data_IF_642331466384
#
_entry.id   IF_642331466384
#
_cell.length_a   1.000
_cell.length_b   1.000
_cell.length_c   1.000
_cell.angle_alpha   90.00
_cell.angle_beta   90.00
_cell.angle_gamma   90.00
#
_symmetry.space_group_name_H-M   'P 1'
#
loop_
_entity.id
_entity.type
_entity.pdbx_description
1 polymer ?
#
# COMPACT_ATOMS: atom_id res chain seq x y z
N UNK A 1 21.26 -1.98 16.88
CA UNK A 1 22.47 -3.07 16.65
C UNK A 1 22.19 -3.81 15.73
N UNK A 2 21.12 -3.45 14.38
CA UNK A 2 21.08 -4.16 13.25
C UNK A 2 22.31 -4.85 11.81
N UNK A 3 23.72 -3.81 12.67
CA UNK A 3 24.90 -4.28 11.85
C UNK A 3 25.94 -5.47 11.92
N UNK A 4 25.62 -5.94 13.53
CA UNK A 4 26.35 -6.85 13.73
C UNK A 4 26.04 -8.28 13.85
N UNK A 5 24.50 -8.75 14.01
CA UNK A 5 24.09 -10.06 13.98
C UNK A 5 24.40 -10.62 12.34
N UNK A 6 24.98 -10.71 11.44
CA UNK A 6 24.92 -11.18 10.38
C UNK A 6 26.52 -11.78 10.72
N UNK A 7 27.04 -11.08 11.18
CA UNK A 7 28.82 -11.24 11.54
C UNK A 7 29.01 -12.25 12.95
N UNK A 8 27.68 -12.21 13.20
CA UNK A 8 27.83 -13.29 14.64
C UNK A 8 28.57 -15.07 14.62
N UNK A 9 29.05 -15.11 15.11
CA UNK A 9 29.73 -16.37 15.44
C UNK A 9 28.29 -17.23 16.17
N UNK A 10 27.94 -18.09 14.98
CA UNK A 10 27.22 -19.46 16.12
C UNK A 10 26.79 -19.47 16.77
N UNK A 11 28.42 -19.94 17.44
CA UNK A 11 28.34 -20.53 18.94
C UNK A 11 27.58 -19.06 19.99
N UNK A 12 27.74 -17.55 19.74
CA UNK A 12 27.35 -16.66 20.05
C UNK A 12 25.64 -16.12 20.08
N UNK A 13 25.08 -16.74 19.35
CA UNK A 13 23.56 -16.30 19.22
C UNK A 13 22.85 -16.89 19.56
N UNK A 14 22.67 -17.90 21.13
CA UNK A 14 22.09 -18.09 22.33
C UNK A 14 22.14 -16.66 23.03
N UNK A 15 23.28 -16.10 23.06
CA UNK A 15 23.71 -14.95 24.47
C UNK A 15 23.05 -13.47 23.69
N UNK A 16 23.50 -13.29 22.43
CA UNK A 16 23.09 -12.66 22.03
C UNK A 16 21.54 -12.62 21.72
N UNK A 17 20.43 -13.68 21.61
CA UNK A 17 19.10 -13.47 22.35
C UNK A 17 18.29 -13.30 23.37
N UNK A 18 19.91 -13.67 24.41
CA UNK A 18 19.39 -13.48 25.37
C UNK A 18 19.65 -11.77 25.88
N UNK A 19 21.04 -11.54 25.49
CA UNK A 19 20.81 -9.69 25.42
C UNK A 19 19.42 -9.10 24.77
N UNK A 20 19.18 -9.26 23.61
CA UNK A 20 18.23 -9.00 23.34
C UNK A 20 16.76 -9.02 23.43
N UNK A 21 15.98 -9.96 24.42
CA UNK A 21 15.47 -10.12 25.31
C UNK A 21 15.38 -9.64 26.81
N UNK A 22 16.82 -9.26 26.81
CA UNK A 22 17.09 -8.42 28.42
C UNK A 22 17.07 -6.89 27.52
N UNK A 23 16.75 -6.63 26.73
CA UNK A 23 16.60 -4.56 26.33
C UNK A 23 14.83 -4.69 27.03
N UNK A 24 14.99 -3.66 28.05
CA UNK A 24 13.79 -3.29 28.59
C UNK A 24 12.67 -2.58 27.94
N UNK A 25 13.48 -1.34 26.87
CA UNK A 25 13.05 -0.92 25.56
C UNK A 25 12.05 -2.01 24.85
N UNK A 26 10.89 -1.75 24.59
CA UNK A 26 10.56 -2.78 23.49
C UNK A 26 11.15 -2.43 22.27
N UNK A 27 10.94 -0.87 21.32
CA UNK A 27 11.20 -0.37 20.68
C UNK A 27 12.61 -1.30 19.96
N UNK A 28 13.47 -1.13 21.20
CA UNK A 28 14.83 -1.33 20.56
C UNK A 28 14.92 -3.28 20.72
N UNK A 29 14.15 -3.33 21.50
CA UNK A 29 13.76 -5.18 21.73
C UNK A 29 13.46 -6.02 20.25
N UNK A 30 12.31 -4.98 20.00
CA UNK A 30 11.80 -5.40 18.45
C UNK A 30 13.35 -5.65 17.76
N UNK A 31 14.02 -4.10 17.18
CA UNK A 31 14.95 -4.49 16.72
C UNK A 31 15.68 -4.76 16.86
N UNK A 32 16.16 -5.34 17.82
CA UNK A 32 17.40 -6.47 18.44
C UNK A 32 17.31 -7.63 17.81
N UNK A 33 15.81 -8.10 18.22
CA UNK A 33 15.06 -9.42 17.51
C UNK A 33 15.01 -9.41 16.39
N UNK A 34 14.85 -8.76 15.63
CA UNK A 34 14.62 -8.53 13.68
C UNK A 34 15.97 -8.61 13.87
N UNK A 35 17.13 -8.53 14.41
CA UNK A 35 18.75 -8.42 13.62
C UNK A 35 18.83 -9.40 13.65
N UNK A 36 18.18 -10.67 14.79
CA UNK A 36 18.31 -11.82 14.95
C UNK A 36 17.65 -12.67 13.74
N UNK A 37 17.29 -12.19 13.25
CA UNK A 37 16.05 -13.37 12.14
C UNK A 37 16.91 -13.99 11.10
N UNK A 38 17.53 -13.49 10.36
CA UNK A 38 18.22 -13.86 9.29
C UNK A 38 19.53 -15.01 10.06
N UNK A 39 19.43 -15.20 11.19
CA UNK A 39 20.63 -16.17 11.60
C UNK A 39 19.84 -17.34 12.18
N UNK A 40 18.53 -16.63 12.83
CA UNK A 40 17.28 -17.42 13.94
C UNK A 40 16.19 -17.32 13.50
N UNK A 41 15.52 -17.67 12.61
CA UNK A 41 14.13 -17.41 12.10
C UNK A 41 12.66 -17.25 12.80
N UNK A 42 13.18 -18.30 13.96
CA UNK A 42 11.98 -18.76 14.55
C UNK A 42 11.81 -17.44 15.70
N UNK A 43 12.57 -16.43 16.14
CA UNK A 43 12.60 -15.32 16.65
C UNK A 43 11.36 -14.12 16.31
N UNK A 44 10.95 -14.62 14.89
CA UNK A 44 10.06 -13.25 14.01
C UNK A 44 8.68 -13.46 15.08
N UNK A 45 8.28 -14.16 15.48
CA UNK A 45 7.09 -14.61 16.27
C UNK A 45 7.23 -14.07 17.44
N UNK A 46 8.17 -13.88 18.19
CA UNK A 46 8.76 -13.04 19.34
C UNK A 46 8.67 -11.68 18.66
N UNK A 47 9.69 -11.11 17.91
CA UNK A 47 9.53 -10.15 17.63
C UNK A 47 8.32 -9.46 17.22
N UNK A 48 7.17 -9.76 17.13
CA UNK A 48 6.07 -9.47 16.03
C UNK A 48 5.39 -9.16 17.66
N UNK A 49 5.71 -10.31 18.17
CA UNK A 49 4.72 -10.12 19.62
C UNK A 49 5.15 -8.74 20.39
N UNK A 50 6.33 -8.84 20.46
CA UNK A 50 6.90 -7.07 21.03
C UNK A 50 6.80 -6.54 20.12
N UNK A 51 6.69 -6.28 19.26
CA UNK A 51 5.97 -4.88 18.29
C UNK A 51 4.27 -4.92 18.68
N UNK A 52 4.26 -5.94 18.81
CA UNK A 52 2.65 -5.63 18.95
C UNK A 52 2.07 -4.93 20.13
N UNK A 53 3.41 -4.82 21.56
CA UNK A 53 3.01 -4.88 22.54
C UNK A 53 4.22 -3.22 23.12
N UNK A 54 4.38 -2.43 22.15
CA UNK A 54 5.09 -1.11 21.79
C UNK A 54 3.86 -0.24 22.02
N UNK A 55 4.18 0.45 23.37
CA UNK A 55 2.70 1.16 23.60
C UNK A 55 2.70 2.43 22.99
N UNK A 56 3.73 3.00 22.00
CA UNK A 56 4.30 4.36 20.81
C UNK A 56 3.74 3.54 19.73
N UNK A 57 2.99 4.53 19.39
CA UNK A 57 2.47 3.92 17.65
C UNK A 57 3.08 4.14 16.43
N UNK A 58 3.91 5.30 16.70
CA UNK A 58 5.40 5.63 16.32
C UNK A 58 6.61 4.17 16.22
N UNK A 59 6.90 4.05 16.82
CA UNK A 59 7.60 3.04 17.21
C UNK A 59 7.03 1.65 16.68
N UNK A 60 5.90 1.70 17.02
CA UNK A 60 5.38 0.23 16.49
C UNK A 60 4.98 -0.52 15.34
N UNK A 61 5.01 1.21 14.34
CA UNK A 61 4.81 1.19 12.99
C UNK A 61 6.09 0.90 12.66
N UNK A 62 7.44 1.62 13.12
CA UNK A 62 8.74 1.45 12.99
C UNK A 62 8.93 -0.13 13.02
N UNK A 63 8.62 -0.33 14.48
CA UNK A 63 9.22 -2.07 14.18
C UNK A 63 8.20 -2.99 13.46
N UNK A 64 7.07 -2.75 12.68
CA UNK A 64 6.66 -3.87 11.98
C UNK A 64 7.56 -3.09 10.18
N UNK A 65 8.14 -2.17 10.37
CA UNK A 65 8.58 -1.80 8.95
C UNK A 65 10.17 -2.45 8.75
N UNK A 66 10.37 -2.44 10.08
CA UNK A 66 11.79 -3.64 10.25
C UNK A 66 11.50 -4.74 10.03
N UNK A 67 10.47 -5.28 10.61
CA UNK A 67 10.46 -6.74 10.50
C UNK A 67 9.63 -7.00 9.02
N UNK A 68 9.21 -6.43 8.22
CA UNK A 68 8.21 -6.61 6.92
C UNK A 68 9.20 -7.06 6.08
N UNK A 69 10.64 -7.38 5.72
CA UNK A 69 11.25 -7.88 4.78
C UNK A 69 11.33 -9.26 5.47
N UNK A 70 11.24 -9.24 6.55
CA UNK A 70 11.93 -11.07 7.22
C UNK A 70 10.67 -11.67 7.62
N UNK A 71 9.82 -11.64 7.57
CA UNK A 71 7.90 -12.23 7.92
C UNK A 71 8.07 -13.25 7.00
N UNK A 72 7.98 -14.60 7.16
CA UNK A 72 7.04 -15.64 6.26
C UNK A 72 5.84 -15.37 6.01
N UNK A 73 5.10 -15.83 5.26
CA UNK A 73 4.50 -15.93 4.75
C UNK A 73 2.63 -16.00 6.29
N UNK A 74 3.14 -17.11 6.85
CA UNK A 74 2.32 -17.51 7.80
C UNK A 74 1.91 -16.07 9.21
N UNK A 75 3.02 -15.68 8.96
CA UNK A 75 3.41 -14.04 10.05
C UNK A 75 2.19 -13.27 9.28
N UNK A 76 2.45 -12.93 8.16
CA UNK A 76 1.81 -11.81 7.69
C UNK A 76 -0.02 -10.86 8.04
N UNK A 77 -0.69 -12.34 8.18
CA UNK A 77 -1.95 -12.48 8.73
C UNK A 77 -1.87 -11.08 10.37
N UNK A 78 -1.18 -11.72 10.82
CA UNK A 78 -1.13 -10.92 12.26
C UNK A 78 -0.21 -9.91 12.32
N UNK A 79 1.07 -9.41 11.19
CA UNK A 79 1.64 -8.35 11.33
C UNK A 79 0.37 -7.05 10.34
N UNK A 80 -0.68 -7.62 9.71
CA UNK A 80 -1.71 -6.60 9.42
C UNK A 80 -2.81 -6.64 10.75
N UNK A 81 -2.87 -7.58 11.13
CA UNK A 81 -3.93 -7.03 12.62
C UNK A 81 -3.08 -5.69 13.46
N UNK A 82 -1.19 -6.25 13.77
CA UNK A 82 -1.21 -5.23 14.70
C UNK A 82 -1.13 -3.65 13.74
N UNK A 83 -0.64 -3.67 12.34
CA UNK A 83 -0.87 -2.39 11.61
C UNK A 83 -2.41 -2.04 11.61
N UNK A 84 -3.15 -2.47 11.71
CA UNK A 84 -4.59 -2.74 11.86
C UNK A 84 -5.01 -1.69 13.35
N UNK A 85 -3.86 -2.16 14.20
CA UNK A 85 -4.33 -1.63 15.61
C UNK A 85 -3.54 -0.29 15.58
N UNK A 86 -3.29 0.10 14.94
CA UNK A 86 -2.59 1.36 15.38
C UNK A 86 -3.46 2.23 15.13
N UNK A 87 -3.77 3.44 16.28
CA UNK A 87 -4.72 4.22 15.85
C UNK A 87 -4.37 5.55 15.23
N UNK A 88 -3.14 6.07 15.47
CA UNK A 88 -2.84 6.81 14.67
C UNK A 88 -3.13 6.67 13.28
N UNK A 89 -3.13 7.67 12.10
CA UNK A 89 -3.53 6.98 10.57
C UNK A 89 -2.51 7.21 9.95
N UNK A 90 -1.65 7.80 9.94
CA UNK A 90 -0.28 8.60 9.39
C UNK A 90 0.71 7.38 9.40
N UNK A 91 0.85 6.79 10.75
CA UNK A 91 1.39 5.50 11.51
C UNK A 91 0.66 3.92 11.02
N UNK A 92 -0.54 4.24 10.81
CA UNK A 92 -1.26 3.00 10.39
C UNK A 92 -0.97 2.68 8.90
N UNK A 93 -0.82 4.00 8.15
CA UNK A 93 -0.79 3.96 6.36
C UNK A 93 0.88 3.28 6.30
N UNK A 94 2.15 4.07 7.25
CA UNK A 94 3.14 3.74 7.13
C UNK A 94 3.47 2.07 7.57
N UNK A 95 2.74 1.28 8.54
CA UNK A 95 3.06 0.01 8.46
C UNK A 95 2.44 -0.56 7.43
N UNK A 96 1.36 -0.26 6.77
CA UNK A 96 0.54 -0.90 6.01
C UNK A 96 1.18 -0.90 4.38
N UNK A 97 1.83 0.27 4.00
CA UNK A 97 2.89 0.77 2.73
C UNK A 97 4.32 -0.27 2.94
N UNK A 98 4.75 -0.55 4.26
CA UNK A 98 5.77 -0.96 4.37
C UNK A 98 5.82 -3.03 4.40
N UNK A 99 4.04 -3.43 4.74
CA UNK A 99 4.07 -4.46 4.71
C UNK A 99 3.67 -4.88 3.12
N UNK A 100 2.95 -4.00 2.39
CA UNK A 100 2.55 -4.12 0.89
C UNK A 100 3.47 -5.12 0.13
N UNK A 101 4.77 -4.97 -0.10
CA UNK A 101 5.25 -5.69 -1.11
C UNK A 101 5.70 -7.29 -0.51
N UNK A 102 5.10 -7.51 0.73
CA UNK A 102 5.64 -8.57 1.12
C UNK A 102 4.51 -9.79 0.82
N UNK A 103 3.42 -8.77 1.37
CA UNK A 103 1.77 -9.65 1.11
C UNK A 103 1.59 -10.47 -0.30
N UNK A 104 1.28 -11.72 0.23
CA UNK A 104 0.75 -12.44 -0.63
C UNK A 104 -0.58 -12.27 -1.53
N UNK A 105 -1.09 -12.42 -2.59
CA UNK A 105 -2.23 -12.19 -3.01
C UNK A 105 -3.47 -12.37 -2.00
N UNK A 106 -4.00 -13.20 -1.47
CA UNK A 106 -4.93 -13.60 -0.77
C UNK A 106 -5.10 -12.66 0.80
N UNK A 107 -3.77 -12.00 0.74
CA UNK A 107 -4.21 -10.72 1.73
C UNK A 107 -4.13 -9.68 1.29
N UNK A 108 -4.42 -9.19 0.31
CA UNK A 108 -4.49 -7.71 -0.22
C UNK A 108 -6.05 -7.27 -0.60
N UNK A 109 -7.06 -7.75 -0.07
CA UNK A 109 -8.41 -7.76 -0.01
C UNK A 109 -8.16 -6.80 1.19
N UNK A 110 -7.42 -7.57 2.67
CA UNK A 110 -7.58 -7.12 3.79
C UNK A 110 -6.78 -5.88 4.15
N UNK A 111 -5.81 -6.17 3.08
CA UNK A 111 -4.71 -4.49 2.95
C UNK A 111 -5.62 -3.28 2.84
N UNK A 112 -6.58 -3.61 1.73
CA UNK A 112 -7.48 -2.71 0.88
C UNK A 112 -8.54 -2.35 1.94
N UNK A 113 -9.23 -3.43 3.12
CA UNK A 113 -10.14 -2.69 3.78
C UNK A 113 -9.03 -1.63 4.72
N UNK A 114 -8.23 -2.31 5.29
CA UNK A 114 -6.99 -1.18 6.30
C UNK A 114 -6.55 -0.12 5.72
N UNK A 115 -6.64 0.30 4.77
CA UNK A 115 -6.70 1.35 3.62
C UNK A 115 -7.57 2.08 3.74
N UNK A 116 -8.75 1.57 3.52
CA UNK A 116 -10.18 1.75 3.40
C UNK A 116 -10.37 2.74 4.81
N UNK A 117 -10.14 1.82 6.08
CA UNK A 117 -10.46 2.40 7.53
C UNK A 117 -9.36 3.44 7.43
N UNK A 118 -8.66 3.87 7.06
CA UNK A 118 -7.75 5.40 7.24
C UNK A 118 -8.67 6.17 6.86
N UNK A 119 -9.15 7.29 7.95
CA UNK A 119 -9.63 8.69 8.06
C UNK A 119 -9.01 9.58 7.01
N UNK A 120 -8.52 10.19 7.66
CA UNK A 120 -6.77 10.86 6.92
C UNK A 120 -7.07 10.25 5.82
N UNK A 121 -7.08 11.45 4.70
CA UNK A 121 -7.31 11.32 2.99
C UNK A 121 -5.93 11.54 2.66
N UNK A 122 -5.49 11.82 2.68
CA UNK A 122 -4.04 11.99 2.47
C UNK A 122 -3.52 10.58 2.72
N UNK A 123 -3.34 10.05 4.08
CA UNK A 123 -2.57 8.84 4.85
C UNK A 123 -3.29 7.83 3.65
N UNK A 124 -4.69 7.46 3.45
CA UNK A 124 -5.58 6.59 2.95
C UNK A 124 -5.00 6.91 1.45
N UNK A 125 -4.88 7.89 0.66
CA UNK A 125 -4.31 7.98 -0.75
C UNK A 125 -3.09 7.27 -0.75
N UNK A 126 -2.02 7.42 0.06
CA UNK A 126 -0.44 7.29 0.11
C UNK A 126 -0.65 5.68 0.19
N UNK A 127 -1.82 4.95 1.16
CA UNK A 127 -1.55 4.03 1.13
C UNK A 127 -2.50 3.27 -0.01
N UNK A 128 -3.13 3.65 -0.51
CA UNK A 128 -3.74 2.83 -2.13
C UNK A 128 -2.22 3.25 -3.21
N UNK A 129 -1.75 4.20 -3.05
CA UNK A 129 -0.37 4.57 -4.46
C UNK A 129 0.62 3.62 -4.12
N UNK A 130 0.83 2.95 -2.60
CA UNK A 130 1.54 2.12 -2.72
C UNK A 130 1.26 0.48 -2.27
N UNK A 131 0.07 0.55 -2.19
CA UNK A 131 -0.30 -0.87 -2.74
C UNK A 131 -0.78 -1.25 -4.02
N UNK A 132 -0.68 -0.21 -4.91
CA UNK A 132 -1.63 -0.04 -6.49
C UNK A 132 -0.66 -0.94 -7.60
N UNK A 133 0.76 -1.02 -7.01
CA UNK A 133 1.92 -2.00 -7.92
C UNK A 133 1.67 -3.76 -7.35
N UNK A 134 0.91 -3.81 -6.59
CA UNK A 134 0.81 -5.12 -5.86
C UNK A 134 -0.69 -5.81 -6.09
N UNK A 135 -1.52 -5.04 -6.75
CA UNK A 135 -2.75 -4.97 -6.69
C UNK A 135 -3.24 -6.18 -8.32
N UNK A 136 -4.07 -7.14 -7.74
CA UNK A 136 -4.23 -8.37 -8.86
C UNK A 136 -6.07 -7.19 -8.99
N UNK A 137 -5.66 -7.70 -10.65
CA UNK A 137 -7.16 -7.33 -11.14
C UNK A 137 -8.46 -6.86 -10.84
N UNK A 138 -8.66 -8.33 -10.10
CA UNK A 138 -10.03 -8.36 -9.34
C UNK A 138 -10.12 -7.44 -8.21
N UNK A 139 -9.15 -7.05 -8.01
CA UNK A 139 -9.43 -5.76 -6.91
C UNK A 139 -9.36 -4.33 -7.30
N UNK A 140 -8.65 -4.43 -8.54
CA UNK A 140 -9.05 -2.78 -9.06
C UNK A 140 -10.13 -1.97 -8.82
N UNK A 141 -11.72 -2.84 -9.11
CA UNK A 141 -12.78 -2.07 -8.70
C UNK A 141 -13.07 -1.20 -7.55
N UNK A 142 -12.56 -2.56 -6.48
CA UNK A 142 -12.66 -1.73 -4.88
C UNK A 142 -11.57 -0.82 -4.48
N UNK A 143 -10.30 -0.87 -5.48
CA UNK A 143 -9.71 0.32 -5.15
C UNK A 143 -9.85 1.62 -5.79
N UNK A 144 -10.12 1.41 -6.99
CA UNK A 144 -11.05 2.63 -7.60
C UNK A 144 -12.30 3.34 -6.17
N UNK A 145 -13.19 2.57 -6.07
CA UNK A 145 -14.53 2.91 -5.03
C UNK A 145 -13.77 3.71 -3.78
N UNK A 146 -12.38 2.78 -3.32
CA UNK A 146 -12.46 3.49 -1.74
C UNK A 146 -11.38 4.84 -1.95
N UNK A 147 -11.20 5.06 -3.28
CA UNK A 147 -9.77 6.30 -3.96
C UNK A 147 -11.24 7.21 -4.41
N UNK A 148 -12.30 6.68 -5.16
CA UNK A 148 -12.99 7.85 -5.35
C UNK A 148 -14.15 8.23 -3.91
N UNK A 149 -13.76 7.29 -2.82
CA UNK A 149 -14.41 7.90 -1.35
C UNK A 149 -13.71 9.03 -0.73
N UNK A 150 -12.43 9.07 -1.31
CA UNK A 150 -11.81 10.27 -0.91
C UNK A 150 -12.20 11.98 -1.24
N UNK A 151 -12.31 12.83 -0.03
CA UNK A 151 -12.89 13.76 -0.38
C UNK A 151 -11.94 15.07 -0.93
N UNK A 152 -10.70 14.91 -0.32
CA UNK A 152 -9.50 16.22 -0.78
C UNK A 152 -9.08 15.79 -2.48
N UNK A 153 -9.43 16.19 -3.21
CA UNK A 153 -9.63 16.38 -4.38
C UNK A 153 -8.46 15.76 -4.81
N UNK A 154 -6.91 16.25 -4.17
CA UNK A 154 -5.54 16.08 -4.62
C UNK A 154 -5.11 15.13 -4.22
N UNK A 155 -5.44 14.68 -3.08
CA UNK A 155 -5.27 12.97 -2.33
C UNK A 155 -6.17 12.24 -3.42
N UNK A 156 -7.57 12.39 -3.93
CA UNK A 156 -8.36 11.34 -4.88
C UNK A 156 -7.70 11.10 -6.26
N UNK A 157 -7.18 12.82 -6.83
CA UNK A 157 -6.70 12.34 -8.31
C UNK A 157 -5.35 11.30 -8.01
N UNK A 158 -4.08 11.96 -7.00
CA UNK A 158 -3.52 11.34 -6.81
C UNK A 158 -3.48 9.32 -6.79
N UNK A 159 -4.70 8.97 -6.09
CA UNK A 159 -4.83 7.60 -5.85
C UNK A 159 -5.46 7.24 -7.29
N UNK A 160 -6.18 7.72 -7.63
CA UNK A 160 -6.59 7.37 -8.79
C UNK A 160 -5.85 7.34 -10.09
N UNK A 161 -4.88 7.93 -10.27
CA UNK A 161 -4.11 8.24 -11.00
C UNK A 161 -3.23 7.16 -10.89
N UNK A 162 -2.62 6.74 -9.61
CA UNK A 162 -1.99 5.56 -9.48
C UNK A 162 -2.40 4.36 -9.69
N UNK A 163 -4.06 3.90 -9.52
CA UNK A 163 -4.65 2.51 -10.04
C UNK A 163 -4.85 2.72 -11.61
N UNK A 164 -4.83 3.81 -12.29
CA UNK A 164 -5.50 3.90 -13.69
C UNK A 164 -4.09 3.57 -14.64
N UNK A 165 -3.13 3.57 -13.89
CA UNK A 165 -1.65 2.79 -14.38
C UNK A 165 -1.80 1.40 -14.54
N UNK A 166 -2.65 0.98 -13.64
CA UNK A 166 -2.82 -0.81 -14.18
C UNK A 166 -3.83 -1.20 -15.08
N UNK A 167 -4.50 -0.56 -15.23
CA UNK A 167 -5.56 -0.83 -16.30
C UNK A 167 -4.89 -2.08 -17.41
N UNK A 168 -5.20 -2.57 -17.97
CA UNK A 168 -4.63 -3.60 -19.41
C UNK A 168 -6.06 -3.85 -19.83
N UNK A 169 -5.83 -3.98 -20.98
CA UNK A 169 -6.62 -4.55 -21.64
C UNK A 169 -7.33 -6.04 -21.53
N UNK A 170 -6.38 -6.74 -20.29
CA UNK A 170 -7.25 -8.11 -20.34
C UNK A 170 -7.99 -7.90 -19.18
N UNK A 171 -8.22 -6.80 -18.25
CA UNK A 171 -8.87 -6.43 -16.99
C UNK A 171 -10.13 -5.84 -17.26
N UNK A 172 -10.17 -5.39 -18.72
CA UNK A 172 -11.24 -3.88 -18.96
C UNK A 172 -12.56 -4.29 -19.39
N UNK A 173 -13.07 -5.16 -19.11
CA UNK A 173 -14.71 -4.89 -19.42
C UNK A 173 -15.58 -3.67 -20.02
N UNK A 174 -16.71 -3.82 -20.44
CA UNK A 174 -17.30 -2.70 -20.82
C UNK A 174 -17.63 -2.12 -19.58
N UNK A 175 -18.08 -3.06 -18.33
CA UNK A 175 -18.89 -2.82 -17.08
C UNK A 175 -17.89 -2.20 -16.14
N UNK A 176 -16.54 -2.67 -15.79
CA UNK A 176 -15.46 -2.40 -15.38
C UNK A 176 -14.96 -0.68 -15.81
N UNK A 177 -14.93 -0.47 -16.99
CA UNK A 177 -14.81 0.83 -18.21
C UNK A 177 -15.49 1.84 -17.28
N UNK A 178 -17.16 1.70 -17.35
CA UNK A 178 -18.07 2.51 -16.35
C UNK A 178 -17.94 3.20 -15.23
N UNK A 179 -17.32 2.08 -14.62
CA UNK A 179 -16.66 1.99 -12.83
C UNK A 179 -15.44 3.09 -13.25
N UNK A 180 -14.82 2.63 -13.83
CA UNK A 180 -13.41 3.72 -13.96
C UNK A 180 -13.90 5.02 -14.27
N UNK A 181 -14.61 5.02 -15.37
CA UNK A 181 -15.20 6.55 -15.47
C UNK A 181 -15.36 7.43 -14.95
N UNK A 182 -16.47 6.57 -13.82
CA UNK A 182 -17.56 6.96 -13.06
C UNK A 182 -16.38 7.42 -11.69
N UNK A 183 -15.43 6.82 -11.30
CA UNK A 183 -14.36 7.26 -10.87
C UNK A 183 -13.98 8.43 -10.50
N UNK A 184 -13.33 8.67 -12.10
CA UNK A 184 -12.91 9.58 -12.33
C UNK A 184 -13.21 11.50 -12.77
N UNK A 185 -14.55 10.90 -13.62
CA UNK A 185 -15.76 11.80 -13.18
C UNK A 185 -15.86 12.73 -11.96
N UNK A 186 -15.30 12.50 -11.07
CA UNK A 186 -15.08 13.05 -9.52
C UNK A 186 -13.90 14.50 -9.76
N UNK A 187 -12.90 13.73 -10.46
CA UNK A 187 -11.72 14.61 -10.97
C UNK A 187 -11.84 16.01 -11.23
N UNK A 188 -11.45 16.73 -11.11
CA UNK A 188 -11.09 18.48 -11.29
C UNK A 188 -10.83 18.14 -12.88
N UNK A 189 -10.61 19.04 -14.08
CA UNK A 189 -10.95 19.16 -15.31
C UNK A 189 -8.85 18.83 -15.27
N UNK A 190 -8.16 19.44 -14.50
CA UNK A 190 -6.97 19.25 -14.85
C UNK A 190 -6.13 18.09 -13.94
N UNK A 191 -6.58 17.21 -12.98
CA UNK A 191 -6.58 15.82 -12.93
C UNK A 191 -6.86 14.78 -13.54
N UNK A 192 -8.23 15.52 -14.04
CA UNK A 192 -8.86 14.37 -15.25
C UNK A 192 -7.61 14.24 -16.40
N UNK A 193 -7.33 15.33 -16.58
CA UNK A 193 -6.20 15.23 -18.17
C UNK A 193 -5.23 14.65 -17.91
N UNK A 194 -4.69 14.55 -16.26
CA UNK A 194 -3.53 13.92 -16.45
C UNK A 194 -3.26 12.17 -16.30
N UNK A 195 -4.70 12.06 -16.46
CA UNK A 195 -5.24 10.34 -16.21
C UNK A 195 -5.71 9.91 -17.71
N UNK A 196 -5.40 10.53 -18.60
CA UNK A 196 -5.75 9.94 -20.31
C UNK A 196 -5.01 9.29 -20.92
N UNK A 197 -3.54 9.99 -20.88
CA UNK A 197 -2.09 9.26 -21.08
C UNK A 197 -2.09 7.61 -20.88
N UNK A 198 -3.01 7.13 -19.68
CA UNK A 198 -3.10 5.89 -19.02
C UNK A 198 -4.04 5.30 -19.63
N UNK A 199 -5.44 6.03 -20.06
CA UNK A 199 -6.34 5.42 -20.47
C UNK A 199 -6.06 5.12 -22.56
N UNK A 200 -5.11 5.87 -23.05
CA UNK A 200 -4.97 6.05 -24.59
C UNK A 200 -4.99 4.28 -24.98
N UNK A 201 -4.70 3.50 -24.44
CA UNK A 201 -4.27 1.57 -24.89
C UNK A 201 -5.98 1.48 -25.01
N UNK A 202 -6.35 1.39 -24.18
CA UNK A 202 -7.97 1.20 -23.99
C UNK A 202 -8.60 1.92 -24.86
N UNK A 203 -8.88 3.36 -25.21
CA UNK A 203 -9.75 3.94 -26.14
C UNK A 203 -9.54 3.67 -27.55
N UNK A 204 -8.16 3.25 -27.86
CA UNK A 204 -7.59 2.81 -28.87
C UNK A 204 -8.24 0.95 -28.96
N UNK A 205 -8.49 0.15 -28.20
CA UNK A 205 -8.97 -1.15 -28.07
C UNK A 205 -10.19 -1.54 -28.27
N UNK A 206 -10.81 -0.45 -27.58
CA UNK A 206 -12.57 -0.54 -27.67
C UNK A 206 -13.15 0.19 -28.81
N UNK A 207 -12.09 1.42 -29.26
CA UNK A 207 -12.93 2.69 -30.24
C UNK A 207 -12.01 3.05 -31.67
N UNK A 208 -10.56 2.34 -31.34
CA UNK A 208 -9.56 2.93 -32.16
C UNK A 208 -9.34 3.97 -32.07
N UNK A 209 -8.89 4.41 -33.74
CA UNK A 209 -8.34 5.84 -33.81
C UNK A 209 -9.34 6.64 -33.94
N UNK A 210 -10.52 6.11 -34.56
CA UNK A 210 -11.56 7.12 -34.22
C UNK A 210 -11.61 7.77 -33.20
N UNK A 211 -12.32 6.64 -32.02
CA UNK A 211 -12.56 7.28 -30.67
C UNK A 211 -11.47 8.14 -29.71
N UNK A 212 -10.17 8.02 -30.25
CA UNK A 212 -9.24 8.79 -29.90
C UNK A 212 -8.88 10.12 -30.30
N UNK A 213 -9.38 9.95 -31.78
CA UNK A 213 -10.00 11.17 -32.30
C UNK A 213 -10.76 12.16 -31.61
N UNK A 214 -11.73 11.64 -31.67
CA UNK A 214 -12.84 12.01 -30.39
C UNK A 214 -12.82 12.26 -29.69
N UNK A 215 -12.23 11.26 -28.68
CA UNK A 215 -11.36 12.36 -27.47
C UNK A 215 -10.42 13.42 -27.03
N UNK A 216 -9.52 13.77 -28.09
CA UNK A 216 -8.86 14.36 -28.34
C UNK A 216 -9.35 15.29 -28.95
N UNK A 217 -10.83 15.55 -29.68
CA UNK A 217 -11.50 16.71 -30.29
C UNK A 217 -12.24 17.27 -28.80
N UNK A 218 -13.12 16.24 -28.19
CA UNK A 218 -13.73 17.08 -26.83
C UNK A 218 -13.14 17.44 -26.07
N UNK A 219 -11.86 17.30 -25.73
CA UNK A 219 -11.16 17.92 -25.09
C UNK A 219 -10.50 19.28 -25.65
N UNK A 220 -10.22 19.94 -26.66
CA UNK A 220 -10.06 20.53 -27.85
C UNK A 220 -11.20 21.49 -27.63
N UNK A 221 -12.33 21.33 -27.30
CA UNK A 221 -13.22 22.01 -27.50
C UNK A 221 -13.88 22.33 -26.64
N UNK A 222 -13.76 21.35 -25.11
CA UNK A 222 -14.06 22.05 -23.54
C UNK A 222 -12.68 23.15 -23.67
N UNK A 223 -12.02 23.03 -24.30
CA UNK A 223 -10.58 23.95 -24.01
C UNK A 223 -11.01 25.54 -23.98
N UNK A 224 -11.75 25.35 -25.35
CA UNK A 224 -11.52 26.55 -26.11
C UNK A 224 -12.59 27.67 -25.60
N UNK A 225 -13.50 26.99 -24.87
CA UNK A 225 -14.96 27.53 -24.43
C UNK A 225 -14.13 28.17 -22.49
N UNK A 226 -13.22 28.22 -22.40
CA UNK A 226 -12.55 28.64 -21.13
C UNK A 226 -11.30 28.84 -20.85
N UNK A 227 -10.87 30.14 -21.17
CA UNK A 227 -9.67 30.88 -20.56
C UNK A 227 -9.68 31.20 -19.55
#
# INVERSE_FOLDING_TARGET
MTGLAPHLPVSLLPEALKIARGIEDQFFRALALTGLAPRLPQVLLEALAVARGIGDEDNRALALTDLAPHLPEILLPEALEVARGIRDESDRARALIELAPHLPEYLLPKALEIARGIGGEYDRARALIELAPHLPEYLLPKALEIARGIGGEYDRAKALQALTKLLTLANVDLSFWEKTFYALGTLTRPHFLETIPNLVPLILHFGGVVALREVHQAIREVSRWWK
#
